data_IF_085754384954
#
_entry.id   IF_085754384954
#
_cell.length_a   1.000
_cell.length_b   1.000
_cell.length_c   1.000
_cell.angle_alpha   90.00
_cell.angle_beta   90.00
_cell.angle_gamma   90.00
#
_symmetry.space_group_name_H-M   'P 1'
#
loop_
_entity.id
_entity.type
_entity.pdbx_description
1 polymer ?
#
# COMPACT_ATOMS: atom_id res chain seq x y z
N UNK A 1 -12.92 -12.43 -9.42
CA UNK A 1 -12.92 -11.68 -8.43
C UNK A 1 -11.23 -10.97 -8.45
N UNK A 2 -11.02 -9.45 -8.55
CA UNK A 2 -9.99 -8.57 -8.14
C UNK A 2 -9.20 -8.71 -7.15
N UNK A 3 -7.99 -9.20 -7.42
CA UNK A 3 -6.78 -9.39 -6.01
C UNK A 3 -6.88 -8.22 -5.10
N UNK A 4 -6.93 -8.12 -3.98
CA UNK A 4 -7.24 -7.09 -3.10
C UNK A 4 -5.85 -6.17 -2.96
N UNK A 5 -6.07 -5.18 -3.13
CA UNK A 5 -5.23 -4.00 -3.67
C UNK A 5 -5.03 -2.89 -2.30
N UNK A 6 -3.79 -2.15 -2.25
CA UNK A 6 -4.03 -1.05 -1.36
C UNK A 6 -2.73 -0.20 -2.35
N UNK A 7 -3.15 0.96 -1.71
CA UNK A 7 -1.81 2.21 -2.01
C UNK A 7 -0.80 3.12 -0.68
N UNK A 8 0.19 2.92 -1.03
CA UNK A 8 0.86 3.31 -0.33
C UNK A 8 1.49 4.66 -0.42
N UNK A 9 1.43 5.29 0.65
CA UNK A 9 1.62 7.03 -0.30
C UNK A 9 2.48 7.14 0.78
N UNK A 10 3.54 8.13 0.41
CA UNK A 10 4.94 8.86 1.93
C UNK A 10 4.93 10.17 1.14
N UNK A 11 5.60 10.98 1.24
CA UNK A 11 6.32 12.29 0.78
C UNK A 11 6.73 11.88 -0.41
N UNK A 12 7.08 13.11 -1.21
CA UNK A 12 8.10 12.74 -2.26
C UNK A 12 9.39 12.18 -2.62
N UNK A 13 9.90 13.00 -0.79
CA UNK A 13 10.93 13.10 -0.82
C UNK A 13 11.95 11.91 -0.23
N UNK A 14 10.44 10.80 -0.10
CA UNK A 14 10.68 9.02 0.66
C UNK A 14 10.78 8.35 0.18
N UNK A 15 10.27 9.12 -1.36
CA UNK A 15 10.30 7.70 -2.68
C UNK A 15 11.59 6.71 -2.41
N UNK A 16 12.66 7.59 -2.66
CA UNK A 16 13.95 6.21 -2.58
C UNK A 16 13.65 5.34 -1.23
N UNK A 17 13.33 5.92 -0.22
CA UNK A 17 13.03 4.80 1.33
C UNK A 17 12.41 4.04 0.91
N UNK A 18 10.89 4.30 0.06
CA UNK A 18 10.00 3.10 0.05
C UNK A 18 9.91 1.88 -1.01
N UNK A 19 10.82 2.73 -2.17
CA UNK A 19 11.25 1.67 -3.60
C UNK A 19 12.48 1.20 -3.07
N UNK A 20 13.12 1.09 -2.16
CA UNK A 20 14.37 0.66 -1.80
C UNK A 20 14.00 -0.64 -0.82
N UNK A 21 13.15 -0.53 0.12
CA UNK A 21 12.81 -1.03 1.12
C UNK A 21 11.80 -2.15 0.49
N UNK A 22 10.85 -1.69 -0.93
CA UNK A 22 9.98 -2.85 -1.29
C UNK A 22 11.04 -3.64 -2.46
N UNK A 23 12.17 -3.07 -3.21
CA UNK A 23 13.16 -4.29 -3.67
C UNK A 23 13.73 -4.89 -2.86
N UNK A 24 13.93 -4.33 -1.93
CA UNK A 24 15.25 -5.47 -0.88
C UNK A 24 14.30 -6.62 -0.70
N UNK A 25 12.74 -6.50 -1.16
CA UNK A 25 12.21 -7.88 -0.77
C UNK A 25 12.10 -8.81 -2.02
N UNK A 26 13.21 -8.67 -2.99
CA UNK A 26 13.39 -9.48 -3.86
C UNK A 26 12.77 -9.47 -5.26
N UNK A 27 12.02 -7.62 -5.41
CA UNK A 27 11.45 -7.62 -6.14
C UNK A 27 11.71 -7.29 -7.82
N UNK A 28 11.55 -8.04 -8.92
CA UNK A 28 11.90 -8.19 -9.88
C UNK A 28 10.91 -8.11 -11.15
N UNK A 29 11.35 -6.84 -12.10
CA UNK A 29 10.43 -6.67 -13.09
C UNK A 29 9.97 -7.65 -14.20
N UNK A 30 8.48 -7.59 -14.42
CA UNK A 30 7.83 -8.55 -15.36
C UNK A 30 8.08 -8.06 -16.92
N UNK A 31 8.68 -9.18 -17.66
CA UNK A 31 8.70 -8.30 -19.11
C UNK A 31 7.46 -8.48 -19.59
N UNK A 32 6.85 -9.34 -19.28
CA UNK A 32 6.05 -9.26 -20.06
C UNK A 32 4.16 -8.17 -20.01
N UNK A 33 4.03 -7.88 -18.72
CA UNK A 33 3.37 -6.74 -18.27
C UNK A 33 3.86 -5.52 -17.83
N UNK A 34 5.13 -5.18 -17.79
CA UNK A 34 5.59 -3.65 -17.38
C UNK A 34 6.00 -3.34 -16.25
N UNK A 35 5.36 -4.31 -15.28
CA UNK A 35 5.04 -3.91 -13.62
C UNK A 35 6.38 -4.72 -12.93
N UNK A 36 5.89 -4.16 -12.00
CA UNK A 36 7.14 -5.23 -11.12
C UNK A 36 5.92 -6.45 -10.11
N UNK A 37 6.94 -7.57 -10.25
CA UNK A 37 6.83 -8.72 -9.29
C UNK A 37 7.43 -9.28 -8.17
N UNK A 38 6.60 -9.50 -7.14
CA UNK A 38 7.04 -10.10 -6.08
C UNK A 38 6.72 -11.30 -5.77
N UNK A 39 7.54 -12.33 -5.31
CA UNK A 39 7.05 -13.67 -4.40
C UNK A 39 7.59 -13.43 -3.50
N UNK A 40 6.81 -13.66 -2.24
CA UNK A 40 7.10 -13.52 -1.13
C UNK A 40 6.62 -14.71 0.26
N UNK A 41 7.14 -15.39 0.98
CA UNK A 41 5.91 -16.20 1.67
C UNK A 41 5.09 -17.33 0.92
N UNK A 42 5.45 -17.15 -0.16
CA UNK A 42 4.61 -18.22 -1.00
C UNK A 42 3.47 -17.51 -1.65
N UNK A 43 3.29 -16.15 -1.81
CA UNK A 43 2.09 -15.25 -2.10
C UNK A 43 2.92 -14.94 -3.27
N UNK A 44 2.14 -14.16 -4.16
CA UNK A 44 2.43 -13.39 -5.71
C UNK A 44 1.98 -12.29 -5.36
N UNK A 45 2.49 -10.85 -5.99
CA UNK A 45 2.49 -9.61 -5.83
C UNK A 45 2.50 -8.93 -7.36
N UNK A 46 1.66 -7.98 -7.62
CA UNK A 46 2.15 -6.98 -8.93
C UNK A 46 2.18 -5.56 -8.04
N UNK A 47 3.11 -4.65 -8.22
CA UNK A 47 3.62 -3.32 -7.52
C UNK A 47 4.09 -2.84 -8.99
N UNK A 48 3.46 -1.65 -8.73
CA UNK A 48 3.79 -0.05 -9.66
C UNK A 48 3.81 0.87 -8.96
N UNK A 49 5.52 0.58 -9.15
CA UNK A 49 6.62 1.40 -8.54
C UNK A 49 6.65 3.44 -8.90
N UNK A 50 5.86 3.43 -10.11
CA UNK A 50 5.89 4.42 -11.38
C UNK A 50 5.10 5.82 -10.65
N UNK A 51 4.83 5.22 -9.78
CA UNK A 51 3.81 7.02 -9.10
C UNK A 51 2.43 7.07 -9.85
N UNK A 52 2.22 5.71 -10.93
CA UNK A 52 1.14 6.43 -12.15
C UNK A 52 -0.18 5.98 -11.44
N UNK A 53 -0.69 5.65 -10.16
CA UNK A 53 -1.55 5.37 -9.13
C UNK A 53 -2.42 6.87 -9.50
N UNK A 54 -1.33 7.96 -9.07
CA UNK A 54 -1.87 9.32 -8.51
C UNK A 54 -2.95 9.72 -9.52
N UNK A 55 -2.57 9.46 -10.90
CA UNK A 55 -3.65 10.23 -11.98
C UNK A 55 -4.96 9.40 -11.52
N UNK A 56 -5.67 8.67 -10.87
CA UNK A 56 -6.52 7.53 -11.06
C UNK A 56 -7.42 8.71 -9.60
N UNK A 57 -6.53 9.45 -8.87
CA UNK A 57 -7.10 10.41 -7.44
C UNK A 57 -7.94 11.67 -8.43
N UNK A 58 -8.48 12.17 -7.54
CA UNK A 58 -9.39 13.23 -7.79
C UNK A 58 -8.69 14.23 -7.02
N UNK A 59 -8.94 15.19 -7.57
CA UNK A 59 -8.25 16.62 -6.82
C UNK A 59 -8.41 16.91 -5.35
N UNK A 60 -9.72 16.65 -5.22
CA UNK A 60 -10.07 16.88 -3.73
C UNK A 60 -9.40 15.84 -2.95
N UNK A 61 -9.28 14.43 -2.89
CA UNK A 61 -8.72 13.49 -2.25
C UNK A 61 -6.42 14.12 -2.38
N UNK A 62 -6.14 14.04 -3.30
CA UNK A 62 -4.99 14.59 -3.62
C UNK A 62 -4.43 15.65 -2.70
N UNK A 63 -5.27 16.68 -2.86
CA UNK A 63 -5.46 17.64 -1.93
C UNK A 63 -5.47 17.45 -0.07
N UNK A 64 -6.22 16.52 0.55
CA UNK A 64 -6.45 16.07 1.53
C UNK A 64 -5.08 15.23 1.73
N UNK A 65 -4.51 14.34 1.07
CA UNK A 65 -3.35 13.67 0.79
C UNK A 65 -2.20 14.67 0.85
N UNK A 66 -2.16 16.15 0.49
CA UNK A 66 -1.03 16.38 0.34
C UNK A 66 -1.32 17.45 1.73
N UNK A 67 -2.01 17.70 2.09
CA UNK A 67 -2.52 18.83 3.74
C UNK A 67 -1.74 17.71 4.95
N UNK A 68 -1.77 16.22 4.33
CA UNK A 68 -1.12 15.19 5.78
C UNK A 68 0.45 15.13 5.29
N UNK A 69 0.83 15.09 4.26
CA UNK A 69 2.43 14.37 3.71
C UNK A 69 3.39 15.47 2.75
N UNK A 70 2.25 16.52 2.13
CA UNK A 70 3.04 17.49 1.11
C UNK A 70 2.92 16.51 0.14
N UNK A 71 3.97 16.71 -0.86
CA UNK A 71 3.63 16.52 -2.18
C UNK A 71 4.39 14.74 -2.38
N UNK A 72 2.68 13.75 -2.72
CA UNK A 72 2.89 12.34 -2.60
C UNK A 72 3.68 11.73 -3.44
N UNK A 73 4.37 10.85 -3.50
CA UNK A 73 4.68 9.88 -4.35
C UNK A 73 3.58 8.35 -3.78
N UNK A 74 3.04 7.84 -4.51
CA UNK A 74 2.07 6.53 -4.70
C UNK A 74 2.88 5.36 -4.88
N UNK A 75 2.69 4.56 -4.25
CA UNK A 75 3.09 3.05 -4.99
C UNK A 75 1.54 2.05 -4.79
N UNK A 76 1.27 1.29 -5.82
CA UNK A 76 0.13 0.45 -6.24
C UNK A 76 0.88 -0.62 -5.55
N UNK A 77 0.07 -1.34 -5.48
CA UNK A 77 0.34 -3.11 -4.86
C UNK A 77 -1.32 -4.04 -4.88
N UNK A 78 -1.55 -4.89 -5.64
CA UNK A 78 -2.20 -5.86 -6.14
C UNK A 78 -1.37 -7.00 -5.37
N UNK A 79 -2.49 -7.63 -4.38
CA UNK A 79 -1.92 -8.58 -3.97
C UNK A 79 -2.71 -10.20 -3.95
N UNK A 80 -2.21 -11.42 -4.00
CA UNK A 80 -3.17 -12.32 -4.04
C UNK A 80 -4.46 -12.77 -3.39
N UNK A 81 -4.06 -12.17 -2.25
CA UNK A 81 -5.22 -12.44 -1.37
C UNK A 81 -5.09 -11.55 0.20
N UNK A 82 -5.82 -11.33 1.06
CA UNK A 82 -6.24 -10.49 2.00
C UNK A 82 -4.67 -11.16 3.48
N UNK A 83 -4.51 -12.05 3.13
CA UNK A 83 -3.32 -12.51 3.99
C UNK A 83 -1.89 -12.66 3.64
N UNK A 84 -1.98 -12.29 1.72
CA UNK A 84 -0.64 -11.69 1.03
C UNK A 84 -0.61 -10.18 1.87
N UNK A 85 -1.54 -9.46 1.67
CA UNK A 85 -1.56 -7.85 1.79
C UNK A 85 -0.74 -7.82 3.08
N UNK A 86 -1.75 -8.46 4.17
CA UNK A 86 -1.28 -8.31 5.31
C UNK A 86 0.02 -8.62 5.97
N UNK A 87 0.69 -9.85 5.22
CA UNK A 87 1.77 -9.96 5.31
C UNK A 87 3.26 -9.23 4.90
N UNK A 88 2.38 -8.76 3.45
CA UNK A 88 3.33 -7.78 3.36
C UNK A 88 3.45 -5.92 3.84
N UNK A 89 2.58 -5.79 3.84
CA UNK A 89 2.23 -4.33 4.57
C UNK A 89 3.49 -4.64 6.41
N UNK A 90 3.36 -5.74 6.73
CA UNK A 90 3.70 -6.30 7.99
C UNK A 90 5.57 -6.04 8.16
N UNK A 91 6.04 -6.25 6.78
CA UNK A 91 7.13 -6.24 6.09
C UNK A 91 7.51 -4.73 5.49
N UNK A 92 6.64 -3.93 5.28
CA UNK A 92 7.24 -2.98 4.60
C UNK A 92 6.57 -1.46 5.29
N UNK A 93 5.51 -1.55 6.26
CA UNK A 93 5.07 -0.43 6.55
C UNK A 93 6.12 -0.04 8.15
N UNK A 94 6.65 -0.81 9.21
CA UNK A 94 7.00 -0.31 9.92
C UNK A 94 8.47 0.68 9.72
N UNK A 95 7.95 1.36 10.62
CA UNK A 95 9.18 3.09 10.49
C UNK A 95 8.64 3.82 9.45
N UNK A 96 7.66 3.79 8.42
CA UNK A 96 7.18 4.18 7.76
C UNK A 96 6.78 5.70 7.84
N UNK A 97 6.88 6.68 7.47
CA UNK A 97 5.89 8.11 7.73
C UNK A 97 5.59 7.89 6.18
N UNK A 98 3.87 8.20 6.65
CA UNK A 98 3.04 7.85 5.21
C UNK A 98 1.79 7.67 5.76
N UNK A 99 0.80 6.99 4.49
CA UNK A 99 -0.53 6.73 4.39
C UNK A 99 -0.25 5.68 4.08
N UNK A 100 -1.52 5.03 4.54
CA UNK A 100 -2.25 3.63 3.27
C UNK A 100 -4.00 4.01 3.23
N UNK A 101 -3.82 4.06 1.45
CA UNK A 101 -4.93 3.95 1.57
C UNK A 101 -5.25 2.76 0.92
N UNK A 102 -6.60 1.79 1.51
CA UNK A 102 -6.79 1.04 1.53
C UNK A 102 -7.84 0.39 0.22
N UNK A 103 -7.87 1.12 -1.00
CA UNK A 103 -8.50 1.08 -1.89
C UNK A 103 -9.96 0.97 -1.68
N UNK A 104 -10.41 1.51 -0.92
CA UNK A 104 -11.55 1.18 -0.32
C UNK A 104 -12.15 2.94 1.04
N UNK A 105 -12.08 3.14 0.04
CA UNK A 105 -12.36 4.86 1.06
C UNK A 105 -12.05 5.28 2.48
N UNK A 106 -10.83 4.55 2.57
CA UNK A 106 -10.60 4.86 4.09
C UNK A 106 -8.69 4.96 3.90
N UNK A 107 -8.20 6.24 3.72
CA UNK A 107 -6.94 6.81 3.99
C UNK A 107 -6.28 6.94 5.20
N UNK A 108 -5.65 5.75 5.85
CA UNK A 108 -5.07 5.66 7.40
C UNK A 108 -3.74 6.35 7.95
N UNK A 109 -3.57 6.94 8.83
CA UNK A 109 -1.87 6.62 9.04
C UNK A 109 -0.81 5.44 8.96
N UNK A 110 0.35 5.15 8.24
CA UNK A 110 0.68 4.01 8.66
C UNK A 110 0.73 3.28 9.54
N UNK A 111 1.24 4.12 10.86
CA UNK A 111 0.89 3.57 12.17
C UNK A 111 -0.15 2.86 13.04
N UNK A 112 -1.34 3.96 12.37
CA UNK A 112 -2.72 3.56 12.65
C UNK A 112 -2.61 2.26 12.05
N UNK A 113 -2.92 2.21 10.58
CA UNK A 113 -3.08 1.13 10.14
C UNK A 113 -2.16 -0.32 10.44
N UNK A 114 -0.82 0.30 11.14
CA UNK A 114 -0.41 -1.14 11.42
C UNK A 114 -1.21 -1.86 12.85
N UNK A 115 -1.42 -0.88 13.97
CA UNK A 115 -1.78 -1.19 15.22
C UNK A 115 -3.41 -2.30 14.47
N UNK A 116 -3.58 -1.87 13.68
CA UNK A 116 -5.36 -2.39 13.36
C UNK A 116 -5.04 -3.65 12.88
N UNK A 117 -4.09 -3.88 11.75
CA UNK A 117 -3.41 -5.30 11.49
C UNK A 117 -3.16 -6.26 12.60
N UNK A 118 -2.36 -5.71 13.17
CA UNK A 118 -1.78 -6.72 14.63
C UNK A 118 -2.71 -6.64 15.55
N UNK A 119 -3.60 -5.62 15.93
CA UNK A 119 -4.80 -5.77 16.81
C UNK A 119 -6.13 -7.21 16.32
N UNK A 120 -6.64 -6.95 15.20
CA UNK A 120 -7.46 -7.51 14.09
C UNK A 120 -7.22 -8.65 12.63
N UNK A 121 -6.73 -9.93 13.51
CA UNK A 121 -5.60 -10.49 12.43
C UNK A 121 -6.17 -10.83 11.33
N UNK A 122 -8.00 -11.11 11.48
CA UNK A 122 -8.75 -11.17 10.53
C UNK A 122 -9.25 -10.02 9.47
N UNK A 123 -9.06 -9.22 9.94
CA UNK A 123 -9.24 -7.43 9.06
C UNK A 123 -9.45 -7.96 7.60
N UNK A 124 -10.48 -8.04 7.29
CA UNK A 124 -10.82 -7.41 5.82
C UNK A 124 -11.50 -5.92 5.14
N UNK A 125 -10.39 -5.13 4.87
CA UNK A 125 -10.64 -3.37 4.77
C UNK A 125 -11.86 -3.24 3.54
N UNK A 126 -11.67 -4.60 2.53
CA UNK A 126 -12.72 -4.17 1.96
C UNK A 126 -13.98 -4.59 2.33
N UNK A 127 -14.38 -4.83 3.25
CA UNK A 127 -15.66 -5.48 3.74
C UNK A 127 -16.17 -4.63 4.93
N UNK A 128 -15.33 -4.52 5.94
CA UNK A 128 -15.17 -4.17 7.24
C UNK A 128 -14.32 -2.49 7.36
N UNK A 129 -14.90 -1.52 7.34
CA UNK A 129 -14.22 -0.29 7.58
C UNK A 129 -13.58 -0.33 9.19
N UNK A 130 -12.54 0.76 9.22
CA UNK A 130 -11.72 0.44 10.69
C UNK A 130 -12.84 1.34 11.35
N UNK A 131 -13.52 2.27 11.00
CA UNK A 131 -14.38 2.72 12.34
C UNK A 131 -15.04 1.63 12.53
N UNK A 132 -15.49 0.33 12.04
CA UNK A 132 -16.70 -0.98 12.56
C UNK A 132 -16.14 -1.88 13.05
N UNK A 133 -14.84 -2.05 13.67
CA UNK A 133 -14.09 -2.94 14.45
C UNK A 133 -14.19 -2.54 15.59
N UNK A 134 -14.69 -3.61 16.49
CA UNK A 134 -15.42 -3.63 17.97
C UNK A 134 -13.76 -4.46 18.85
#
# INVERSE_FOLDING_TARGET
MSWPSVIILVPAERRPLLEGRIRALGLVPDAVTGDDRLHRHGYSYYIDLSGGILADYEREELDQVRTRIGEPYAVYVSCQSMDAARALLRDVLPGLDGLVDTNHYEILQTSEFLKLLDRYAGWDWRRQPSTDLV
#
